data_IF_101334323304
#
_entry.id   IF_101334323304
#
_cell.length_a   1.000
_cell.length_b   1.000
_cell.length_c   1.000
_cell.angle_alpha   90.00
_cell.angle_beta   90.00
_cell.angle_gamma   90.00
#
_symmetry.space_group_name_H-M   'P 1'
#
loop_
_entity.id
_entity.type
_entity.pdbx_description
1 polymer ?
#
# COMPACT_ATOMS: atom_id res chain seq x y z
N UNK A 1 -15.89 -14.01 -11.16
CA UNK A 1 -14.76 -12.81 -12.30
C UNK A 1 -13.97 -14.35 -13.20
N UNK A 2 -12.94 -14.95 -12.68
CA UNK A 2 -12.30 -15.65 -12.60
C UNK A 2 -13.21 -17.07 -13.47
N UNK A 3 -14.47 -17.51 -13.09
CA UNK A 3 -15.26 -18.66 -13.34
C UNK A 3 -15.69 -18.20 -15.26
N UNK A 4 -15.64 -16.79 -15.49
CA UNK A 4 -16.26 -16.33 -16.95
C UNK A 4 -14.66 -16.38 -17.68
N UNK A 5 -13.24 -16.45 -17.03
CA UNK A 5 -12.48 -16.77 -17.88
C UNK A 5 -12.44 -18.01 -18.12
N UNK A 6 -12.34 -18.83 -16.88
CA UNK A 6 -11.91 -20.24 -17.07
C UNK A 6 -13.21 -20.86 -18.27
N UNK A 7 -14.70 -20.02 -18.38
CA UNK A 7 -15.55 -20.69 -19.37
C UNK A 7 -14.88 -20.19 -20.90
N UNK A 8 -14.61 -19.47 -20.84
CA UNK A 8 -14.08 -18.78 -22.70
C UNK A 8 -12.50 -19.66 -22.69
N UNK A 9 -11.90 -19.93 -21.92
CA UNK A 9 -10.52 -20.66 -22.39
C UNK A 9 -10.73 -21.99 -22.18
N UNK A 10 -11.73 -22.86 -21.64
CA UNK A 10 -12.18 -24.19 -21.49
C UNK A 10 -11.78 -24.94 -22.06
N UNK A 11 -11.04 -24.69 -23.80
CA UNK A 11 -11.32 -26.05 -24.86
C UNK A 11 -10.01 -25.43 -25.17
N UNK A 12 -9.22 -24.25 -24.68
CA UNK A 12 -7.63 -24.25 -25.00
C UNK A 12 -6.59 -25.18 -24.76
N UNK A 13 -5.73 -25.87 -25.40
CA UNK A 13 -4.76 -27.07 -25.06
C UNK A 13 -3.90 -26.44 -24.01
N UNK A 14 -3.42 -25.32 -24.46
CA UNK A 14 -2.14 -24.64 -24.34
C UNK A 14 -2.43 -23.70 -22.55
N UNK A 15 -3.47 -23.94 -21.86
CA UNK A 15 -3.62 -23.38 -21.09
C UNK A 15 -3.89 -24.20 -19.66
N UNK A 16 -2.77 -24.35 -18.64
CA UNK A 16 -2.09 -24.70 -18.07
C UNK A 16 -2.62 -24.60 -16.69
N UNK A 17 -3.38 -23.49 -16.37
CA UNK A 17 -3.55 -23.15 -15.04
C UNK A 17 -4.19 -21.65 -15.04
N UNK A 18 -4.90 -21.66 -13.49
CA UNK A 18 -4.89 -20.07 -13.42
C UNK A 18 -4.23 -19.38 -12.14
N UNK A 19 -3.62 -18.66 -12.04
CA UNK A 19 -3.02 -17.19 -10.97
C UNK A 19 -4.70 -16.75 -10.88
N UNK A 20 -5.02 -16.89 -9.64
CA UNK A 20 -5.76 -16.28 -8.90
C UNK A 20 -5.70 -14.49 -8.37
N UNK A 21 -4.56 -14.75 -8.27
CA UNK A 21 -3.88 -13.10 -7.63
C UNK A 21 -2.46 -13.08 -7.43
N UNK A 22 -1.83 -12.56 -8.50
CA UNK A 22 -0.66 -12.55 -8.32
C UNK A 22 -0.23 -11.81 -6.82
N UNK A 23 0.68 -12.34 -5.87
CA UNK A 23 1.54 -11.32 -4.64
C UNK A 23 0.39 -10.54 -3.72
N UNK A 24 -1.05 -11.43 -3.22
CA UNK A 24 -1.85 -10.93 -2.70
C UNK A 24 -1.01 -10.53 -1.35
N UNK A 25 -1.40 -8.76 -0.87
CA UNK A 25 -1.08 -8.46 0.48
C UNK A 25 -2.30 -8.27 1.67
N UNK A 26 -2.27 -8.41 2.60
CA UNK A 26 -3.28 -8.67 3.99
C UNK A 26 -3.33 -7.31 4.26
N UNK A 27 -2.57 -6.28 3.17
CA UNK A 27 -1.81 -4.81 4.25
C UNK A 27 -1.51 -4.77 5.58
N UNK A 28 -2.62 -4.29 6.78
CA UNK A 28 -2.18 -4.17 7.82
C UNK A 28 -2.84 -4.82 8.79
N UNK A 29 -3.89 -6.29 7.85
CA UNK A 29 -4.72 -6.72 8.70
C UNK A 29 -4.00 -7.65 10.05
N UNK A 30 -4.43 -7.57 11.36
CA UNK A 30 -3.71 -8.57 11.80
C UNK A 30 -2.16 -8.01 13.06
N UNK A 31 -1.91 -6.53 12.50
CA UNK A 31 -1.10 -6.12 13.02
C UNK A 31 -1.12 -5.94 14.67
N UNK A 32 -0.64 -6.13 15.30
CA UNK A 32 -0.43 -6.53 16.73
C UNK A 32 0.70 -4.93 17.41
N UNK A 33 1.42 -4.56 16.80
CA UNK A 33 2.34 -3.35 17.06
C UNK A 33 1.90 -2.24 15.91
N UNK A 34 1.04 -1.35 16.00
CA UNK A 34 1.08 0.09 15.11
C UNK A 34 2.42 0.42 14.46
N UNK A 35 2.97 0.63 15.75
CA UNK A 35 4.54 1.11 15.41
C UNK A 35 5.90 0.37 14.56
N UNK A 36 5.73 -1.19 14.66
CA UNK A 36 6.59 -1.90 14.18
C UNK A 36 6.66 -2.08 12.58
N UNK A 37 7.31 -1.20 11.80
CA UNK A 37 7.69 -1.55 10.08
C UNK A 37 7.78 -2.49 9.91
N UNK A 38 8.84 -3.62 10.63
CA UNK A 38 9.32 -4.85 10.16
C UNK A 38 8.40 -5.53 9.11
N UNK A 39 6.84 -5.37 9.23
CA UNK A 39 6.27 -6.70 8.48
C UNK A 39 5.94 -6.33 7.71
N UNK A 40 6.32 -4.54 7.12
CA UNK A 40 6.24 -3.86 5.81
C UNK A 40 7.43 -4.64 4.97
N UNK A 41 7.29 -5.67 4.05
CA UNK A 41 8.63 -5.97 3.33
C UNK A 41 8.28 -5.33 2.10
N UNK A 42 7.24 -4.47 1.77
CA UNK A 42 7.40 -4.55 0.48
C UNK A 42 8.33 -2.83 0.51
N UNK A 43 9.39 -2.76 0.04
CA UNK A 43 10.66 -2.23 -0.43
C UNK A 43 10.31 -1.33 -1.50
N UNK A 44 9.76 -0.57 -1.75
CA UNK A 44 9.45 -0.10 -3.16
C UNK A 44 7.99 1.76 -2.58
N UNK A 45 8.46 2.53 -2.97
CA UNK A 45 8.21 4.11 -2.69
C UNK A 45 8.29 4.18 -1.41
N UNK A 46 7.22 4.94 -1.22
CA UNK A 46 7.31 5.51 0.38
C UNK A 46 6.72 4.46 1.38
N UNK A 47 7.66 3.98 2.47
CA UNK A 47 7.50 3.00 3.44
C UNK A 47 7.24 3.70 4.92
N UNK A 48 6.14 3.28 4.98
CA UNK A 48 5.49 3.55 6.31
C UNK A 48 5.06 2.19 7.57
N UNK A 49 4.65 2.29 8.73
CA UNK A 49 4.08 1.66 9.75
C UNK A 49 2.56 2.05 9.54
N UNK A 50 2.01 1.33 10.10
CA UNK A 50 0.78 1.78 10.35
C UNK A 50 -0.02 3.25 11.17
N UNK A 51 0.69 3.01 12.51
CA UNK A 51 1.05 4.23 12.91
C UNK A 51 1.23 5.71 12.50
N UNK A 52 2.44 5.71 11.73
CA UNK A 52 2.32 6.77 10.68
C UNK A 52 2.01 7.00 9.59
N UNK A 53 1.07 6.02 9.03
CA UNK A 53 0.37 6.15 7.82
C UNK A 53 -1.17 6.87 8.58
N UNK A 54 -1.71 6.63 9.80
CA UNK A 54 -2.66 7.27 10.42
C UNK A 54 -2.60 8.74 10.63
N UNK A 55 -1.15 8.80 11.18
CA UNK A 55 -0.99 10.28 11.52
C UNK A 55 -0.74 11.06 10.20
N UNK A 56 -0.46 10.42 8.96
CA UNK A 56 -0.05 11.17 7.80
C UNK A 56 -1.76 11.66 7.45
N UNK A 57 -2.33 10.45 7.22
CA UNK A 57 -4.22 10.88 7.26
C UNK A 57 -4.56 12.43 8.03
N UNK A 58 -4.34 12.14 9.16
CA UNK A 58 -4.66 13.15 10.05
C UNK A 58 -4.01 14.33 10.34
N UNK A 59 -3.25 14.83 8.61
CA UNK A 59 -2.54 15.86 8.94
C UNK A 59 -1.25 16.07 9.77
N UNK A 60 -0.48 15.22 10.25
CA UNK A 60 0.93 15.58 10.78
C UNK A 60 1.91 14.95 9.69
N UNK A 61 3.08 15.85 9.55
CA UNK A 61 4.53 15.62 8.72
C UNK A 61 4.94 14.02 9.37
N UNK A 62 5.34 13.44 8.56
CA UNK A 62 6.15 12.55 8.94
C UNK A 62 7.79 12.55 8.10
N UNK A 63 8.79 11.78 8.94
CA UNK A 63 10.27 11.11 8.32
C UNK A 63 9.93 9.69 7.55
N UNK A 64 9.62 9.72 6.23
CA UNK A 64 9.60 7.90 6.35
C UNK A 64 10.91 7.62 4.91
N UNK A 65 11.27 6.28 4.85
CA UNK A 65 11.28 5.68 3.72
C UNK A 65 11.21 5.67 2.60
N UNK A 66 12.30 6.13 1.54
CA UNK A 66 11.77 6.30 0.51
C UNK A 66 12.80 5.29 -0.83
N UNK A 67 12.34 4.19 -1.75
CA UNK A 67 12.40 3.28 -2.41
C UNK A 67 12.06 3.33 -3.73
N UNK A 68 13.44 4.31 -4.55
CA UNK A 68 12.77 4.17 -6.01
C UNK A 68 12.40 3.43 -7.20
N UNK A 69 12.40 2.34 -6.65
CA UNK A 69 12.22 0.77 -7.47
C UNK A 69 12.72 -0.23 -5.82
N UNK A 70 11.53 -1.92 -6.48
CA UNK A 70 12.12 -2.68 -5.26
C UNK A 70 13.31 -2.70 -4.75
N UNK A 71 13.87 -2.46 -3.57
CA UNK A 71 15.25 -2.36 -2.72
C UNK A 71 15.87 -1.50 -3.13
N UNK A 72 15.37 -0.42 -3.45
CA UNK A 72 16.90 0.63 -3.81
C UNK A 72 16.22 2.10 -3.00
N UNK A 73 16.83 1.79 -2.08
CA UNK A 73 17.08 2.73 -1.42
C UNK A 73 17.38 4.26 -1.28
N UNK A 74 16.77 5.50 -1.39
CA UNK A 74 16.75 6.81 -1.76
C UNK A 74 16.88 7.68 -0.45
N UNK A 75 17.06 7.25 0.45
CA UNK A 75 17.07 8.25 1.96
C UNK A 75 15.47 8.22 2.23
N UNK A 76 15.49 9.47 3.40
CA UNK A 76 14.36 9.93 4.13
C UNK A 76 13.73 10.89 3.12
N UNK A 77 11.89 10.66 3.48
CA UNK A 77 11.39 11.81 2.19
C UNK A 77 10.20 12.66 3.51
N UNK A 78 10.42 13.74 3.23
CA UNK A 78 9.66 14.32 4.22
C UNK A 78 7.79 14.31 3.50
N UNK A 79 6.91 13.98 4.50
CA UNK A 79 5.51 13.85 3.70
C UNK A 79 4.80 14.32 4.76
N UNK A 80 3.69 15.47 3.95
CA UNK A 80 2.77 16.09 4.58
C UNK A 80 3.62 17.56 4.98
N UNK A 81 4.71 17.70 4.40
CA UNK A 81 4.56 18.95 5.45
C UNK A 81 3.60 20.44 5.28
N UNK A 82 2.67 20.71 4.49
CA UNK A 82 1.79 21.61 5.14
C UNK A 82 0.97 21.12 6.33
N UNK A 83 0.56 19.56 6.49
CA UNK A 83 0.27 19.58 7.26
C UNK A 83 -1.66 19.69 6.92
N UNK A 84 -1.68 19.02 5.64
CA UNK A 84 -2.94 18.72 5.45
C UNK A 84 -3.88 17.15 5.94
N UNK A 85 -4.96 17.52 6.01
CA UNK A 85 -5.74 16.18 6.98
C UNK A 85 -6.67 16.09 5.69
N UNK A 86 -6.03 14.22 5.45
CA UNK A 86 -7.15 13.31 4.31
C UNK A 86 -8.31 13.05 4.95
N UNK A 87 -8.24 12.84 6.47
CA UNK A 87 -9.47 12.16 6.77
C UNK A 87 -10.99 13.58 6.29
N UNK A 88 -12.17 12.85 5.84
CA UNK A 88 -13.16 13.71 6.05
C UNK A 88 -13.71 14.89 7.15
N UNK A 89 -13.93 16.00 6.76
CA UNK A 89 -13.84 17.07 8.37
C UNK A 89 -13.07 17.38 8.45
N UNK A 90 -11.43 17.57 8.28
CA UNK A 90 -10.54 18.30 8.51
C UNK A 90 -9.82 19.21 7.97
N UNK A 91 -10.39 18.82 6.33
CA UNK A 91 -10.05 20.39 5.74
C UNK A 91 -11.32 20.72 4.96
N UNK A 92 -11.87 21.45 4.74
CA UNK A 92 -12.80 21.87 3.65
C UNK A 92 -12.89 21.57 2.02
N UNK A 93 -11.14 21.23 2.25
CA UNK A 93 -10.85 20.56 0.44
C UNK A 93 -10.74 19.22 0.49
N UNK A 94 -11.05 18.47 0.83
CA UNK A 94 -10.96 16.92 0.80
C UNK A 94 -9.85 16.92 -0.24
N UNK A 95 -8.91 15.98 -0.06
CA UNK A 95 -7.70 15.72 -1.08
C UNK A 95 -8.27 14.75 -1.98
N UNK A 96 -9.45 14.03 -1.80
CA UNK A 96 -10.00 12.78 -2.33
C UNK A 96 -11.31 13.44 -3.02
#
# INVERSE_FOLDING_TARGET
MLSKVAEAVKDEPNVLGFDILNEPSVGWVGMQDATDISPNVYLIGWRCDVWSSILLGAGFTRIVDFFSSFMVFRGHRTLNPNNICAWKGGNENCVW
#
